data_IF_187771335087
#
_entry.id   IF_187771335087
#
_cell.length_a   1.000
_cell.length_b   1.000
_cell.length_c   1.000
_cell.angle_alpha   90.00
_cell.angle_beta   90.00
_cell.angle_gamma   90.00
#
_symmetry.space_group_name_H-M   'P 1'
#
loop_
_entity.id
_entity.type
_entity.pdbx_description
1 polymer ?
#
# COMPACT_ATOMS: atom_id res chain seq x y z
N UNK A 1 -27.60 -7.88 -17.22
CA UNK A 1 -28.62 -7.76 -18.03
C UNK A 1 -28.51 -8.88 -19.16
N UNK A 2 -29.43 -10.02 -18.90
CA UNK A 2 -29.77 -11.45 -19.50
C UNK A 2 -28.29 -12.00 -20.73
N UNK A 3 -27.62 -12.81 -20.15
CA UNK A 3 -26.62 -13.26 -20.79
C UNK A 3 -27.39 -14.49 -21.40
N UNK A 4 -27.24 -14.91 -22.72
CA UNK A 4 -28.37 -15.66 -23.40
C UNK A 4 -27.43 -16.82 -23.10
N UNK A 5 -28.02 -18.12 -22.76
CA UNK A 5 -27.73 -19.29 -22.07
C UNK A 5 -26.46 -19.81 -23.10
N UNK A 6 -26.13 -20.21 -24.16
CA UNK A 6 -25.09 -20.21 -25.14
C UNK A 6 -23.85 -18.84 -24.64
N UNK A 7 -23.68 -18.03 -24.43
CA UNK A 7 -22.67 -16.67 -24.40
C UNK A 7 -22.18 -17.34 -22.41
N UNK A 8 -23.30 -17.48 -21.94
CA UNK A 8 -22.73 -17.75 -20.41
C UNK A 8 -22.02 -19.03 -20.53
N UNK A 9 -22.21 -20.29 -21.34
CA UNK A 9 -21.45 -21.44 -21.42
C UNK A 9 -20.02 -21.00 -21.99
N UNK A 10 -20.18 -20.26 -23.06
CA UNK A 10 -18.76 -19.78 -23.63
C UNK A 10 -17.51 -19.15 -22.68
N UNK A 11 -18.22 -18.35 -22.29
CA UNK A 11 -17.52 -17.57 -20.81
C UNK A 11 -17.43 -18.43 -19.84
N UNK A 12 -18.44 -19.65 -19.50
CA UNK A 12 -17.31 -20.52 -18.59
C UNK A 12 -16.70 -21.28 -19.20
N UNK A 13 -16.52 -21.94 -20.09
CA UNK A 13 -14.94 -22.52 -21.23
C UNK A 13 -14.13 -21.54 -21.08
N UNK A 14 -14.50 -20.49 -21.67
CA UNK A 14 -13.20 -19.27 -21.45
C UNK A 14 -12.62 -19.10 -20.25
N UNK A 15 -13.28 -18.58 -19.61
CA UNK A 15 -12.85 -18.79 -17.86
C UNK A 15 -12.26 -20.16 -17.21
N UNK A 16 -12.84 -21.17 -17.43
CA UNK A 16 -11.80 -22.52 -17.60
C UNK A 16 -10.38 -22.86 -18.24
N UNK A 17 -10.64 -21.97 -19.33
CA UNK A 17 -9.25 -22.17 -20.33
C UNK A 17 -7.83 -21.24 -19.49
N UNK A 18 -8.17 -20.03 -18.53
CA UNK A 18 -7.11 -19.32 -17.39
C UNK A 18 -7.86 -18.06 -18.45
N UNK A 19 -8.79 -17.77 -19.62
CA UNK A 19 -8.51 -16.03 -20.02
C UNK A 19 -9.91 -15.66 -18.64
N UNK A 20 -9.29 -14.45 -17.92
CA UNK A 20 -10.31 -13.85 -17.73
C UNK A 20 -11.16 -12.93 -18.06
N UNK A 21 -12.58 -13.02 -18.78
CA UNK A 21 -13.46 -12.17 -19.01
C UNK A 21 -13.68 -11.70 -17.92
N UNK A 22 -13.25 -10.32 -17.79
CA UNK A 22 -14.08 -9.34 -16.85
C UNK A 22 -14.97 -8.61 -17.63
N UNK A 23 -16.24 -8.53 -17.25
CA UNK A 23 -17.33 -7.79 -17.72
C UNK A 23 -16.63 -6.00 -17.44
N UNK A 24 -16.68 -5.11 -19.15
CA UNK A 24 -16.30 -4.12 -19.07
C UNK A 24 -16.64 -2.60 -18.45
N UNK A 25 -18.36 -3.41 -18.15
CA UNK A 25 -19.13 -2.45 -16.75
C UNK A 25 -18.03 -2.82 -15.46
N UNK A 26 -17.66 -3.71 -14.81
CA UNK A 26 -17.02 -4.22 -13.65
C UNK A 26 -15.64 -3.66 -13.92
N UNK A 27 -14.64 -4.18 -14.82
CA UNK A 27 -13.58 -3.55 -15.04
C UNK A 27 -13.03 -2.01 -14.29
N UNK A 28 -13.66 -0.99 -14.70
CA UNK A 28 -13.67 0.25 -14.26
C UNK A 28 -14.10 0.14 -12.78
N UNK A 29 -14.59 -0.41 -11.80
CA UNK A 29 -14.42 -0.51 -10.71
C UNK A 29 -13.30 -1.35 -10.13
N UNK A 30 -12.91 -2.61 -10.75
CA UNK A 30 -11.67 -3.28 -10.80
C UNK A 30 -9.98 -2.67 -10.10
N UNK A 31 -10.12 -1.44 -11.59
CA UNK A 31 -9.20 -0.94 -11.66
C UNK A 31 -9.17 0.58 -10.68
N UNK A 32 -10.15 1.33 -10.63
CA UNK A 32 -10.37 1.84 -9.17
C UNK A 32 -10.33 1.65 -7.89
N UNK A 33 -10.45 0.30 -7.50
CA UNK A 33 -9.77 -0.53 -6.25
C UNK A 33 -8.32 -1.08 -6.12
N UNK A 34 -7.90 -1.49 -7.49
CA UNK A 34 -6.57 -1.26 -7.45
C UNK A 34 -5.83 0.00 -7.27
N UNK A 35 -6.20 0.88 -8.01
CA UNK A 35 -5.33 2.74 -7.35
C UNK A 35 -5.47 2.77 -6.37
N UNK A 36 -6.93 2.88 -5.74
CA UNK A 36 -6.81 3.16 -4.33
C UNK A 36 -5.97 1.95 -3.65
N UNK A 37 -5.56 1.01 -3.58
CA UNK A 37 -4.79 0.33 -3.17
C UNK A 37 -2.97 0.98 -2.98
N UNK A 38 -2.97 1.26 -4.27
CA UNK A 38 -1.47 1.37 -4.38
C UNK A 38 -1.32 3.18 -4.04
N UNK A 39 -2.61 3.80 -4.11
CA UNK A 39 -2.61 5.12 -3.42
C UNK A 39 -2.56 5.00 -1.99
N UNK A 40 -2.87 4.16 -1.19
CA UNK A 40 -2.98 3.81 0.39
C UNK A 40 -1.58 3.18 0.76
N UNK A 41 -0.86 2.68 -0.20
CA UNK A 41 0.38 2.25 0.32
C UNK A 41 1.23 3.23 -0.02
N UNK A 42 1.32 4.34 -0.97
CA UNK A 42 2.16 5.59 -0.78
C UNK A 42 1.98 6.11 0.16
N UNK A 43 0.84 6.18 0.83
CA UNK A 43 0.35 7.37 2.02
C UNK A 43 1.01 6.75 3.07
N UNK A 44 0.85 5.14 3.75
CA UNK A 44 1.80 4.84 4.34
C UNK A 44 3.30 4.26 4.17
N UNK A 45 3.88 4.74 3.32
CA UNK A 45 5.46 4.67 2.86
C UNK A 45 6.37 5.94 3.62
N UNK A 46 7.03 4.70 4.43
CA UNK A 46 7.93 5.96 5.66
C UNK A 46 9.02 6.55 4.41
N UNK A 47 8.99 7.80 5.04
CA UNK A 47 10.25 8.58 4.46
C UNK A 47 11.41 7.47 4.45
N UNK A 48 13.13 7.95 4.12
CA UNK A 48 14.42 7.22 4.79
C UNK A 48 14.14 7.74 5.94
N UNK A 49 14.31 8.55 5.71
CA UNK A 49 14.82 9.50 7.85
C UNK A 49 13.46 9.10 8.54
N UNK A 50 12.12 8.49 8.53
CA UNK A 50 11.48 7.99 9.42
C UNK A 50 11.69 6.81 9.48
N UNK A 51 12.29 6.16 8.58
CA UNK A 51 12.63 4.60 8.90
C UNK A 51 13.74 4.49 9.26
N UNK A 52 15.09 5.26 9.32
CA UNK A 52 16.21 5.44 10.15
C UNK A 52 15.99 5.48 11.37
N UNK A 53 15.06 6.71 12.25
CA UNK A 53 14.33 7.20 13.49
C UNK A 53 13.72 5.70 13.69
N UNK A 54 12.81 5.21 13.35
CA UNK A 54 12.24 3.84 13.68
C UNK A 54 13.04 2.95 13.82
N UNK A 55 14.04 2.39 13.03
CA UNK A 55 14.89 1.43 13.42
C UNK A 55 15.57 1.91 14.66
N UNK A 56 16.34 2.58 15.40
CA UNK A 56 16.94 2.81 16.19
C UNK A 56 15.55 3.30 17.65
N UNK A 57 14.71 3.47 17.34
CA UNK A 57 13.29 2.84 17.85
C UNK A 57 12.69 1.87 18.53
N UNK A 58 13.42 0.61 17.19
CA UNK A 58 12.90 -0.76 17.90
C UNK A 58 14.35 -1.26 18.53
N UNK A 59 15.69 -0.86 18.75
CA UNK A 59 16.60 -0.69 19.46
C UNK A 59 16.57 -0.53 21.25
N UNK A 60 14.78 0.23 21.57
CA UNK A 60 14.89 0.28 22.74
C UNK A 60 15.52 2.05 22.94
N UNK A 61 16.23 2.65 21.90
CA UNK A 61 17.12 4.28 22.41
C UNK A 61 16.06 5.29 22.11
N UNK A 62 16.64 6.37 23.52
CA UNK A 62 15.94 7.29 23.97
C UNK A 62 16.17 8.59 22.43
N UNK A 63 15.36 9.64 22.60
CA UNK A 63 15.63 10.55 21.77
C UNK A 63 16.74 11.25 21.97
N UNK A 64 17.54 11.48 22.49
CA UNK A 64 18.68 11.64 22.83
C UNK A 64 20.02 11.21 22.58
N UNK A 65 19.97 9.66 22.54
CA UNK A 65 20.62 8.74 21.36
C UNK A 65 20.54 8.61 20.13
N UNK A 66 19.36 8.36 20.00
CA UNK A 66 18.89 8.54 18.60
C UNK A 66 19.68 10.02 17.81
N UNK A 67 19.35 11.06 18.28
CA UNK A 67 19.57 12.54 17.65
C UNK A 67 21.11 12.03 17.83
N UNK A 68 22.25 11.55 18.43
CA UNK A 68 23.39 11.30 18.45
C UNK A 68 23.65 10.72 17.27
N UNK A 69 23.33 9.28 17.07
CA UNK A 69 23.48 7.86 15.65
C UNK A 69 22.91 8.48 15.02
N UNK A 70 22.05 9.43 14.59
CA UNK A 70 21.47 10.19 13.14
C UNK A 70 22.23 11.34 12.59
N UNK A 71 22.82 12.11 13.57
CA UNK A 71 23.66 13.37 13.69
C UNK A 71 22.84 14.07 13.50
N UNK A 72 21.71 14.07 14.25
CA UNK A 72 20.55 15.69 13.76
C UNK A 72 20.00 15.98 15.61
N UNK A 73 19.31 16.70 15.50
CA UNK A 73 18.86 17.55 16.91
C UNK A 73 17.81 17.02 17.89
N UNK A 74 17.79 16.59 19.05
CA UNK A 74 16.50 15.81 19.70
C UNK A 74 15.58 16.42 19.01
N UNK A 75 15.06 17.84 18.95
CA UNK A 75 14.10 18.43 18.45
C UNK A 75 13.80 17.88 17.19
N UNK A 76 14.76 17.37 16.39
CA UNK A 76 14.18 16.75 14.68
C UNK A 76 14.01 15.89 14.74
N UNK A 77 14.42 14.29 16.26
CA UNK A 77 13.86 13.12 16.22
C UNK A 77 12.43 13.43 16.56
N UNK A 78 11.96 14.21 17.32
CA UNK A 78 10.37 14.53 17.79
C UNK A 78 9.65 14.50 17.00
N UNK A 79 9.94 15.22 16.13
CA UNK A 79 9.14 15.67 14.34
C UNK A 79 9.35 14.61 14.07
N UNK A 80 9.91 13.69 13.86
CA UNK A 80 9.65 12.44 12.88
C UNK A 80 9.36 11.26 13.61
N UNK A 81 8.87 11.36 15.34
CA UNK A 81 8.55 10.39 16.21
C UNK A 81 7.05 10.58 15.90
N UNK A 82 7.23 12.36 16.28
CA UNK A 82 5.09 12.79 16.02
C UNK A 82 4.79 12.28 14.45
N UNK A 83 5.72 12.57 13.24
CA UNK A 83 5.25 11.69 12.36
C UNK A 83 5.06 10.60 11.93
N UNK A 84 5.42 9.76 13.29
CA UNK A 84 4.83 8.01 12.91
C UNK A 84 4.14 7.72 13.18
N UNK A 85 3.28 8.24 14.62
CA UNK A 85 1.47 8.71 14.88
C UNK A 85 0.94 9.04 14.22
#
# INVERSE_FOLDING_TARGET
>A
KDAEPDELVETIRAVYGGRYSLDPSIMSHVFHHMSQADEKEKKHQLTKREKDVLLEITKGKSNKEIAASLFISEKTVKTHVSNLL
#
